data_IF_690812438249
#
_entry.id   IF_690812438249
#
_cell.length_a   1.000
_cell.length_b   1.000
_cell.length_c   1.000
_cell.angle_alpha   90.00
_cell.angle_beta   90.00
_cell.angle_gamma   90.00
#
_symmetry.space_group_name_H-M   'P 1'
#
loop_
_entity.id
_entity.type
_entity.pdbx_description
1 polymer ?
#
# COMPACT_ATOMS: atom_id res chain seq x y z
N UNK A 1 2.92 -5.60 -7.56
CA UNK A 1 3.69 -6.32 -8.82
C UNK A 1 3.50 -6.02 -10.12
N UNK A 2 2.38 -7.01 -10.66
CA UNK A 2 1.30 -7.10 -11.77
C UNK A 2 1.07 -6.09 -11.97
N UNK A 3 0.26 -4.79 -11.37
CA UNK A 3 0.06 -3.36 -11.24
C UNK A 3 0.82 -2.52 -11.83
N UNK A 4 2.23 -2.47 -11.24
CA UNK A 4 2.93 -1.28 -11.81
C UNK A 4 3.75 -2.12 -13.13
N UNK A 5 3.58 -3.53 -13.47
CA UNK A 5 4.45 -3.87 -15.22
C UNK A 5 2.91 -3.48 -15.84
N UNK A 6 1.81 -3.75 -15.68
CA UNK A 6 0.78 -2.93 -16.20
C UNK A 6 1.03 -1.42 -16.82
N UNK A 7 1.30 -1.12 -15.19
CA UNK A 7 1.25 0.63 -16.34
C UNK A 7 2.30 0.63 -16.81
N UNK A 8 3.81 0.10 -16.67
CA UNK A 8 4.61 0.21 -17.71
C UNK A 8 4.16 -0.06 -18.66
N UNK A 9 3.67 -0.81 -19.45
CA UNK A 9 2.93 -0.82 -20.47
C UNK A 9 2.10 -0.08 -21.09
N UNK A 10 1.69 0.80 -20.18
CA UNK A 10 1.10 1.62 -20.42
C UNK A 10 1.43 3.26 -21.50
N UNK A 11 2.62 3.53 -20.45
CA UNK A 11 3.47 4.42 -20.98
C UNK A 11 4.15 4.50 -22.85
N UNK A 12 3.81 5.61 -23.54
CA UNK A 12 4.03 6.06 -24.59
C UNK A 12 5.82 5.44 -24.96
N UNK A 13 6.33 4.75 -26.28
CA UNK A 13 7.40 4.62 -26.29
C UNK A 13 8.18 5.70 -27.00
N UNK A 14 7.66 6.52 -27.41
CA UNK A 14 7.99 7.79 -27.99
C UNK A 14 8.56 8.79 -27.09
N UNK A 15 8.22 8.86 -25.54
CA UNK A 15 8.64 9.54 -24.59
C UNK A 15 10.20 8.92 -24.17
N UNK A 16 10.03 7.82 -23.93
CA UNK A 16 11.14 6.75 -23.25
C UNK A 16 11.98 6.98 -24.66
N UNK A 17 12.07 7.05 -25.62
CA UNK A 17 12.74 7.32 -27.24
C UNK A 17 13.62 9.16 -27.38
N UNK A 18 12.58 9.56 -27.00
CA UNK A 18 13.03 11.08 -27.13
C UNK A 18 14.08 11.54 -26.06
N UNK A 19 13.84 10.91 -24.85
CA UNK A 19 14.58 10.88 -23.73
C UNK A 19 15.91 10.19 -23.81
N UNK A 20 16.12 8.96 -24.80
CA UNK A 20 17.36 8.43 -25.39
C UNK A 20 18.04 9.39 -25.95
N UNK A 21 17.37 9.76 -27.22
CA UNK A 21 18.20 10.83 -28.11
C UNK A 21 18.59 12.24 -27.15
N UNK A 22 17.43 12.70 -26.62
CA UNK A 22 18.36 13.74 -25.89
C UNK A 22 19.45 13.50 -24.70
N UNK A 23 20.16 12.44 -24.42
CA UNK A 23 21.17 11.81 -24.25
C UNK A 23 21.24 11.29 -22.59
N UNK A 24 19.85 11.00 -22.31
CA UNK A 24 19.38 11.00 -20.71
C UNK A 24 19.66 9.47 -20.53
N UNK A 25 20.60 9.00 -19.22
CA UNK A 25 21.37 7.93 -19.16
C UNK A 25 20.23 6.71 -18.58
N UNK A 26 20.70 5.74 -18.37
CA UNK A 26 19.47 4.60 -17.87
C UNK A 26 18.79 4.96 -16.28
N UNK A 27 19.33 5.68 -15.65
CA UNK A 27 18.91 6.08 -13.94
C UNK A 27 18.30 7.39 -14.70
N UNK A 28 19.07 8.34 -15.21
CA UNK A 28 18.03 9.73 -15.48
C UNK A 28 16.44 9.72 -16.10
N UNK A 29 16.53 8.30 -17.25
CA UNK A 29 15.17 8.02 -17.65
C UNK A 29 14.19 7.39 -16.72
N UNK A 30 14.74 6.38 -15.72
CA UNK A 30 14.07 5.76 -14.84
C UNK A 30 13.08 7.26 -14.03
N UNK A 31 14.14 7.74 -13.51
CA UNK A 31 13.71 8.99 -12.22
C UNK A 31 12.47 9.62 -13.06
N UNK A 32 13.24 10.54 -14.17
CA UNK A 32 12.77 11.67 -14.52
C UNK A 32 11.42 11.15 -15.55
N UNK A 33 11.87 10.46 -16.10
CA UNK A 33 10.81 9.83 -17.51
C UNK A 33 9.54 8.71 -16.89
N UNK A 34 10.17 7.40 -15.95
CA UNK A 34 9.48 6.01 -16.02
C UNK A 34 8.45 6.39 -14.33
N UNK A 35 9.30 6.98 -13.57
CA UNK A 35 8.58 7.06 -11.96
C UNK A 35 7.93 8.37 -12.50
N UNK A 36 7.82 9.14 -12.66
CA UNK A 36 6.64 10.40 -12.45
C UNK A 36 5.83 9.72 -13.83
N UNK A 37 5.91 9.10 -15.38
CA UNK A 37 5.05 8.50 -15.91
C UNK A 37 4.17 7.70 -15.46
N UNK A 38 4.64 6.65 -14.59
CA UNK A 38 3.91 5.85 -13.82
C UNK A 38 3.06 6.05 -12.46
N UNK A 39 3.20 7.46 -12.06
CA UNK A 39 2.97 8.23 -10.57
C UNK A 39 1.19 7.56 -9.83
N UNK A 40 0.59 7.68 -10.68
CA UNK A 40 -0.81 7.26 -10.91
C UNK A 40 -0.85 5.69 -10.40
N UNK A 41 -0.41 5.30 -10.97
CA UNK A 41 -0.44 3.40 -11.14
C UNK A 41 0.56 2.99 -9.40
N UNK A 42 1.46 3.94 -8.65
CA UNK A 42 2.42 3.76 -7.96
C UNK A 42 1.40 3.96 -6.85
N UNK A 43 0.52 4.94 -7.11
CA UNK A 43 -0.06 5.70 -5.81
C UNK A 43 -0.93 4.86 -5.48
N UNK A 44 -1.79 4.17 -6.62
CA UNK A 44 -3.01 3.26 -6.27
C UNK A 44 -2.57 1.90 -5.94
N UNK A 45 -1.46 1.60 -6.29
CA UNK A 45 -0.35 -0.06 -6.37
C UNK A 45 -0.49 -0.06 -4.82
N UNK A 46 0.81 0.98 -4.41
CA UNK A 46 1.06 1.16 -2.86
C UNK A 46 0.10 1.50 -1.93
N UNK A 47 -1.04 2.16 -2.26
CA UNK A 47 -2.34 2.34 -1.29
C UNK A 47 -2.68 0.82 -0.85
N UNK A 48 -2.76 0.45 -1.73
CA UNK A 48 -3.55 -1.23 -1.85
C UNK A 48 -2.75 -1.79 -1.09
N UNK A 49 -1.72 -2.12 -1.82
CA UNK A 49 -0.41 -3.08 -0.99
C UNK A 49 -0.19 -2.91 0.49
N UNK A 50 -0.43 -1.48 0.96
CA UNK A 50 -0.25 -0.95 2.75
C UNK A 50 -1.29 -1.77 3.23
N UNK A 51 -2.84 -1.28 2.50
CA UNK A 51 -4.06 -1.71 3.11
C UNK A 51 -4.07 -3.27 3.45
N UNK A 52 -3.47 -3.58 2.41
CA UNK A 52 -3.72 -5.40 2.61
C UNK A 52 -2.67 -5.77 3.33
N UNK A 53 -1.22 -5.10 3.56
CA UNK A 53 -0.14 -5.52 4.23
C UNK A 53 -0.87 -4.57 6.12
N UNK A 54 -1.50 -4.18 6.37
CA UNK A 54 -1.66 -3.19 7.73
C UNK A 54 -3.02 -5.07 8.51
N UNK A 55 -3.71 -5.18 7.30
CA UNK A 55 -4.85 -6.28 7.41
C UNK A 55 -4.52 -7.58 6.99
N UNK A 56 -2.79 -8.25 7.11
CA UNK A 56 -2.35 -9.21 7.15
C UNK A 56 -2.75 -10.17 7.85
N UNK A 57 -3.59 -11.25 8.34
CA UNK A 57 -4.30 -11.88 9.04
C UNK A 57 -3.55 -13.41 8.83
N UNK A 58 -3.76 -13.83 7.89
CA UNK A 58 -3.78 -15.43 7.58
C UNK A 58 -2.13 -15.92 7.39
N UNK A 59 -1.14 -14.96 7.17
CA UNK A 59 0.39 -15.69 7.26
C UNK A 59 0.13 -15.64 9.04
N UNK A 60 0.48 -14.61 9.36
CA UNK A 60 0.56 -13.95 10.38
C UNK A 60 0.22 -15.19 11.56
N UNK A 61 -0.67 -15.36 11.76
CA UNK A 61 -1.57 -16.11 12.35
C UNK A 61 -1.01 -17.51 12.42
N UNK A 62 -0.73 -18.21 10.99
CA UNK A 62 -0.40 -19.32 10.19
C UNK A 62 1.14 -20.00 11.15
N UNK A 63 2.11 -18.65 10.56
CA UNK A 63 3.56 -18.75 11.10
C UNK A 63 3.58 -18.71 12.17
N UNK A 64 3.48 -17.57 13.00
CA UNK A 64 3.29 -17.14 14.06
C UNK A 64 3.09 -16.92 15.23
N UNK A 65 1.92 -17.22 14.94
CA UNK A 65 0.82 -16.72 16.16
C UNK A 65 0.74 -15.48 16.93
N UNK A 66 1.36 -14.50 15.85
CA UNK A 66 1.42 -13.07 16.47
C UNK A 66 3.00 -13.46 17.27
N UNK A 67 3.91 -14.44 17.67
CA UNK A 67 5.01 -14.59 18.30
C UNK A 67 6.33 -14.15 17.63
N UNK A 68 7.23 -13.94 18.50
CA UNK A 68 6.81 -14.21 19.93
C UNK A 68 7.27 -13.24 21.00
N UNK A 69 6.23 -13.02 21.77
CA UNK A 69 5.98 -12.23 22.55
C UNK A 69 5.21 -11.11 22.07
N UNK A 70 4.32 -11.11 21.14
CA UNK A 70 3.77 -10.19 19.89
C UNK A 70 4.11 -9.68 19.29
N UNK A 71 5.63 -9.94 19.35
CA UNK A 71 6.48 -9.03 18.61
C UNK A 71 5.99 -9.00 16.34
N UNK A 72 5.42 -9.98 16.40
CA UNK A 72 4.54 -10.07 14.86
C UNK A 72 3.24 -9.69 14.67
N UNK A 73 2.43 -9.34 15.84
CA UNK A 73 1.33 -9.06 16.17
C UNK A 73 0.86 -7.61 15.55
N UNK A 74 -0.58 -7.78 14.98
CA UNK A 74 -1.06 -6.82 14.33
C UNK A 74 -2.54 -6.65 15.16
N UNK A 75 -2.71 -5.42 15.13
CA UNK A 75 -4.52 -5.12 15.32
C UNK A 75 -5.23 -6.00 15.04
N UNK A 76 -5.61 -6.87 13.48
CA UNK A 76 -6.36 -7.48 13.41
C UNK A 76 -6.73 -8.87 13.82
N UNK A 77 -5.13 -9.26 14.49
CA UNK A 77 -5.34 -10.41 15.42
C UNK A 77 -5.65 -10.23 16.82
N UNK A 78 -5.04 -8.57 17.04
CA UNK A 78 -5.88 -8.49 18.65
C UNK A 78 -7.34 -8.74 18.69
N UNK A 79 -7.94 -8.05 17.64
CA UNK A 79 -9.84 -8.32 17.59
C UNK A 79 -9.92 -9.96 17.70
N UNK A 80 -9.18 -10.56 16.56
CA UNK A 80 -9.50 -11.94 16.39
C UNK A 80 -9.77 -12.77 18.13
N UNK A 81 -8.26 -12.43 18.45
CA UNK A 81 -7.98 -12.90 19.91
C UNK A 81 -8.98 -12.30 20.90
N UNK A 82 -9.45 -11.21 21.23
CA UNK A 82 -10.37 -10.83 21.93
C UNK A 82 -11.81 -11.21 21.64
N UNK A 83 -11.76 -11.25 20.36
CA UNK A 83 -13.46 -11.65 19.79
C UNK A 83 -14.10 -13.08 20.02
N UNK A 84 -12.50 -14.03 20.14
CA UNK A 84 -13.46 -15.79 19.43
C UNK A 84 -12.37 -16.57 20.83
N UNK A 85 -11.28 -15.58 21.16
CA UNK A 85 -10.08 -16.33 22.28
C UNK A 85 -10.97 -15.80 23.68
N UNK A 86 -10.42 -14.76 24.14
CA UNK A 86 -11.58 -14.07 25.28
C UNK A 86 -12.82 -13.86 25.24
N UNK A 87 -13.75 -14.17 24.57
CA UNK A 87 -14.88 -14.29 24.16
C UNK A 87 -15.58 -13.12 24.66
N UNK A 88 -14.88 -11.87 23.82
CA UNK A 88 -15.36 -10.90 24.59
C UNK A 88 -15.72 -10.22 22.99
N UNK A 89 -16.63 -10.63 22.52
CA UNK A 89 -17.38 -10.17 21.10
C UNK A 89 -17.68 -8.60 20.95
N UNK A 90 -18.61 -8.34 21.88
CA UNK A 90 -18.58 -6.93 22.20
C UNK A 90 -17.60 -5.43 21.80
N UNK A 91 -16.23 -5.97 22.53
CA UNK A 91 -15.56 -5.37 22.63
C UNK A 91 -14.34 -5.72 21.67
N UNK A 92 -14.44 -6.62 20.55
CA UNK A 92 -13.45 -6.91 19.49
C UNK A 92 -14.39 -6.18 18.53
N UNK A 93 -15.62 -5.97 18.23
CA UNK A 93 -16.33 -5.20 17.72
C UNK A 93 -16.36 -3.69 17.56
N UNK A 94 -15.87 -3.38 18.97
CA UNK A 94 -15.55 -1.97 19.00
C UNK A 94 -13.94 -1.37 18.48
N UNK A 95 -13.07 -2.49 18.66
CA UNK A 95 -12.19 -2.22 18.46
C UNK A 95 -11.78 -2.53 16.82
N UNK A 96 -12.45 -3.19 16.21
CA UNK A 96 -12.44 -3.30 14.88
C UNK A 96 -13.07 -1.86 14.26
N UNK A 97 -14.11 -1.19 14.46
CA UNK A 97 -15.01 -0.16 14.37
C UNK A 97 -13.78 0.92 14.59
N UNK A 98 -12.92 1.26 15.58
CA UNK A 98 -11.86 2.06 15.68
C UNK A 98 -11.16 1.73 15.03
N UNK A 99 -10.64 0.77 14.36
CA UNK A 99 -9.62 0.18 13.28
C UNK A 99 -9.83 0.54 11.99
N UNK A 100 -11.00 0.32 11.37
CA UNK A 100 -11.28 1.03 10.27
C UNK A 100 -11.85 2.56 10.34
N UNK A 101 -11.87 3.20 11.17
CA UNK A 101 -11.84 4.74 11.10
C UNK A 101 -10.67 5.27 10.98
N UNK A 102 -9.23 4.50 11.91
CA UNK A 102 -8.57 4.97 11.71
C UNK A 102 -8.05 4.41 9.89
N UNK A 103 -7.93 3.41 9.57
CA UNK A 103 -7.78 2.85 8.32
C UNK A 103 -8.10 4.34 6.75
N UNK A 104 -9.37 4.36 7.62
CA UNK A 104 -9.87 5.51 6.75
C UNK A 104 -9.28 7.13 6.49
N UNK A 105 -9.19 7.65 7.73
CA UNK A 105 -8.47 8.05 8.21
C UNK A 105 -7.37 8.35 7.61
N UNK A 106 -6.08 7.13 7.36
CA UNK A 106 -4.89 6.62 7.23
C UNK A 106 -4.72 7.36 5.60
N UNK A 107 -5.56 6.25 4.43
CA UNK A 107 -6.47 6.49 3.26
C UNK A 107 -6.32 7.18 3.07
N UNK A 108 -7.33 8.38 3.52
CA UNK A 108 -7.97 9.71 3.16
C UNK A 108 -6.33 10.34 2.88
N UNK A 109 -5.81 10.76 3.69
CA UNK A 109 -4.62 11.64 3.86
C UNK A 109 -3.49 10.91 3.10
N UNK A 110 -3.52 9.59 2.85
CA UNK A 110 -2.13 8.67 1.92
C UNK A 110 -2.60 9.55 0.56
N UNK A 111 -4.03 9.32 0.53
CA UNK A 111 -4.33 9.47 -1.00
C UNK A 111 -4.48 11.02 -1.43
N UNK A 112 -4.55 12.11 -0.21
CA UNK A 112 -4.68 13.23 -0.26
C UNK A 112 -3.22 13.81 -0.72
N UNK A 113 -2.03 13.13 0.20
CA UNK A 113 -0.75 13.52 -0.22
C UNK A 113 -0.25 13.28 -1.48
N UNK A 114 -0.76 12.09 -2.35
CA UNK A 114 -0.44 12.01 -3.09
C UNK A 114 -0.14 12.23 -4.38
N UNK A 115 -1.88 12.50 -4.69
CA UNK A 115 -2.60 13.10 -5.61
C UNK A 115 -2.13 14.79 -5.42
N UNK A 116 -1.67 15.20 -4.58
CA UNK A 116 -1.44 16.91 -4.99
C UNK A 116 -0.31 17.28 -5.33
N UNK A 117 0.94 16.28 -5.64
CA UNK A 117 2.21 16.08 -6.01
C UNK A 117 1.33 15.84 -7.75
N UNK A 118 0.41 14.99 -7.95
CA UNK A 118 -0.11 15.19 -9.56
C UNK A 118 -0.81 15.70 -10.18
N UNK A 119 -1.51 16.84 -9.36
CA UNK A 119 -1.79 18.11 -9.89
C UNK A 119 -0.98 19.30 -10.16
N UNK A 120 0.54 19.22 -9.11
CA UNK A 120 1.05 20.36 -9.62
C UNK A 120 2.43 20.09 -11.20
N UNK A 121 2.14 19.67 -11.99
CA UNK A 121 2.57 19.50 -13.04
C UNK A 121 1.52 19.12 -14.19
#
# INVERSE_FOLDING_TARGET
TLMLLAGLQTLPQDLIDAATVDGAGVWDRFWNVTVPGMRGIIVITTTLQFIWGLNEFAIIWAMTNGGPGNATNNIVINIYRTGFINESISYAATMGVLWLLMLLVFTYFYIRIMERGVETR
#
